data_IF_887593274267
#
_entry.id   IF_887593274267
#
_cell.length_a   1.000
_cell.length_b   1.000
_cell.length_c   1.000
_cell.angle_alpha   90.00
_cell.angle_beta   90.00
_cell.angle_gamma   90.00
#
_symmetry.space_group_name_H-M   'P 1'
#
loop_
_entity.id
_entity.type
_entity.pdbx_description
1 polymer ?
#
# COMPACT_ATOMS: atom_id res chain seq x y z
N UNK A 1 21.65 0.85 24.65
CA UNK A 1 21.76 1.48 23.46
C UNK A 1 20.44 1.89 23.63
N UNK A 2 19.31 2.66 23.51
CA UNK A 2 18.01 2.99 23.27
C UNK A 2 17.86 3.42 21.73
N UNK A 3 17.59 2.14 20.87
CA UNK A 3 16.92 2.28 19.86
C UNK A 3 16.17 3.60 19.38
N UNK A 4 15.76 4.25 18.92
CA UNK A 4 15.14 5.55 18.76
C UNK A 4 14.24 4.85 17.43
N UNK A 5 12.82 4.47 18.27
CA UNK A 5 11.77 4.11 17.32
C UNK A 5 11.44 5.43 16.54
N UNK A 6 12.09 5.83 15.39
CA UNK A 6 11.68 6.98 14.81
C UNK A 6 9.90 6.64 14.50
N UNK A 7 9.26 7.40 15.14
CA UNK A 7 8.10 7.61 14.18
C UNK A 7 8.26 7.93 12.92
N UNK A 8 8.29 7.04 12.13
CA UNK A 8 7.49 7.63 10.41
C UNK A 8 6.13 7.28 10.72
N UNK A 9 6.21 8.80 9.95
CA UNK A 9 4.52 9.35 9.72
C UNK A 9 3.38 8.20 9.85
N UNK A 10 2.84 7.77 11.03
CA UNK A 10 1.85 6.64 11.24
C UNK A 10 1.15 5.56 10.33
N UNK A 11 0.86 6.72 9.30
CA UNK A 11 0.24 6.12 8.02
C UNK A 11 0.50 7.02 6.54
N UNK A 12 1.16 5.87 5.69
CA UNK A 12 0.88 6.75 4.27
C UNK A 12 -0.64 7.10 4.30
N UNK A 13 -0.94 7.60 2.82
CA UNK A 13 -2.18 8.14 2.44
C UNK A 13 -3.39 6.97 2.62
N UNK A 14 -3.72 6.62 3.62
CA UNK A 14 -4.98 5.82 3.42
C UNK A 14 -6.37 6.40 3.11
N UNK A 15 -7.37 5.78 2.78
CA UNK A 15 -8.29 6.43 3.09
C UNK A 15 -9.48 6.94 4.69
N UNK A 16 -10.12 7.88 4.69
CA UNK A 16 -10.15 8.56 5.42
C UNK A 16 -11.58 7.59 6.08
N UNK A 17 -12.25 7.57 4.97
CA UNK A 17 -13.62 7.02 5.08
C UNK A 17 -13.53 5.29 3.90
N UNK A 18 -14.64 3.89 4.10
CA UNK A 18 -14.51 3.42 3.34
C UNK A 18 -15.36 3.65 2.16
N UNK A 19 -15.08 3.49 0.91
CA UNK A 19 -16.26 3.74 0.05
C UNK A 19 -17.52 2.78 0.16
N UNK A 20 -17.42 1.78 0.94
CA UNK A 20 -18.52 0.86 0.62
C UNK A 20 -19.33 1.01 1.81
N UNK A 21 -19.21 0.97 3.17
CA UNK A 21 -19.67 1.82 3.76
C UNK A 21 -19.75 2.96 5.09
N UNK A 22 -18.86 3.94 4.53
CA UNK A 22 -18.75 4.98 4.90
C UNK A 22 -17.97 4.89 6.52
N UNK A 23 -17.64 3.86 6.86
CA UNK A 23 -16.77 3.21 7.91
C UNK A 23 -15.73 3.91 8.20
N UNK A 24 -15.14 4.42 9.48
CA UNK A 24 -13.74 5.81 10.08
C UNK A 24 -12.72 4.29 10.70
N UNK A 25 -13.24 2.93 10.86
CA UNK A 25 -12.39 2.06 11.68
C UNK A 25 -11.60 1.15 10.29
N UNK A 26 -10.41 0.84 10.79
CA UNK A 26 -9.33 0.83 9.43
C UNK A 26 -8.19 -0.36 10.15
N UNK A 27 -7.92 -1.32 9.76
CA UNK A 27 -6.79 -2.02 9.89
C UNK A 27 -5.51 -2.01 8.97
N UNK A 28 -3.95 -1.94 9.47
CA UNK A 28 -3.14 -1.82 8.28
C UNK A 28 -2.04 -2.41 8.45
N UNK A 29 -1.63 -2.98 7.02
CA UNK A 29 -0.36 -3.68 7.13
C UNK A 29 0.77 -3.53 5.99
N UNK A 30 1.70 -3.57 5.99
CA UNK A 30 2.81 -3.06 4.69
C UNK A 30 2.74 -5.12 4.30
N UNK A 31 2.66 -5.51 3.36
CA UNK A 31 2.98 -6.57 2.60
C UNK A 31 3.60 -6.53 1.16
N UNK A 32 4.37 -7.54 1.04
CA UNK A 32 5.44 -7.78 -0.35
C UNK A 32 4.22 -7.35 -1.68
N UNK A 33 4.69 -6.98 -2.42
CA UNK A 33 3.95 -6.74 -3.69
C UNK A 33 4.43 -8.17 -4.82
N UNK A 34 4.65 -9.15 -3.95
CA UNK A 34 4.92 -10.68 -4.29
C UNK A 34 3.82 -11.54 -3.87
N UNK A 35 2.86 -12.49 -4.70
CA UNK A 35 1.61 -12.74 -4.95
C UNK A 35 1.75 -13.61 -4.25
N UNK A 36 3.09 -14.51 -2.93
CA UNK A 36 3.32 -15.67 -2.45
C UNK A 36 4.17 -16.17 -3.80
N UNK A 37 3.23 -17.77 -4.25
CA UNK A 37 4.35 -18.42 -5.26
C UNK A 37 3.47 -17.76 -6.53
N UNK A 38 2.38 -16.53 -6.65
CA UNK A 38 2.23 -16.29 -7.78
C UNK A 38 3.18 -15.14 -8.36
N UNK A 39 3.31 -14.21 -9.50
CA UNK A 39 4.02 -13.32 -9.83
C UNK A 39 3.81 -12.12 -9.21
N UNK A 40 5.01 -10.93 -9.23
CA UNK A 40 5.02 -10.12 -8.93
C UNK A 40 3.91 -9.22 -9.21
N UNK A 41 3.03 -8.80 -8.59
CA UNK A 41 1.83 -7.72 -8.28
C UNK A 41 2.04 -6.33 -8.91
N UNK A 42 3.07 -5.97 -8.24
CA UNK A 42 3.61 -4.50 -8.98
C UNK A 42 5.22 -4.56 -9.48
N UNK A 43 5.51 -5.17 -10.72
CA UNK A 43 6.64 -5.09 -11.20
C UNK A 43 7.47 -3.81 -11.94
N UNK A 44 7.56 -3.12 -10.62
CA UNK A 44 9.11 -2.26 -10.95
C UNK A 44 10.03 -2.35 -11.14
N UNK A 45 10.65 -3.90 -11.23
CA UNK A 45 11.82 -4.39 -11.47
C UNK A 45 12.28 -5.16 -10.86
N UNK A 46 13.55 -6.31 -11.34
CA UNK A 46 13.62 -7.52 -10.82
C UNK A 46 14.77 -6.97 -9.17
N UNK A 47 14.76 -5.97 -9.49
CA UNK A 47 15.67 -5.73 -8.04
C UNK A 47 14.83 -5.28 -6.84
N UNK A 48 13.63 -4.87 -7.04
CA UNK A 48 13.16 -4.01 -6.27
C UNK A 48 12.47 -5.16 -5.52
N UNK A 49 12.05 -5.26 -4.12
CA UNK A 49 10.98 -5.80 -2.85
C UNK A 49 10.02 -4.33 -3.02
N UNK A 50 9.20 -4.61 -3.80
CA UNK A 50 8.37 -3.51 -4.13
C UNK A 50 7.10 -4.08 -2.76
N UNK A 51 6.63 -2.97 -2.66
CA UNK A 51 5.66 -3.35 -1.80
C UNK A 51 4.28 -2.88 -1.00
N UNK A 52 3.13 -3.20 -0.82
CA UNK A 52 1.60 -3.09 -0.86
C UNK A 52 1.66 -2.24 0.82
N UNK A 53 0.45 -1.15 0.97
CA UNK A 53 -0.16 -1.14 2.32
C UNK A 53 -1.41 -1.56 1.78
N UNK A 54 -1.78 -2.20 2.63
CA UNK A 54 -3.12 -2.73 2.50
C UNK A 54 -4.03 -2.19 3.68
N UNK A 55 -5.32 -1.35 3.49
CA UNK A 55 -6.31 -1.11 4.56
C UNK A 55 -7.35 -1.86 4.40
N UNK A 56 -7.38 -2.89 5.59
CA UNK A 56 -8.81 -3.88 5.46
C UNK A 56 -10.04 -2.09 6.83
N UNK A 57 -10.97 -2.47 6.22
CA UNK A 57 -12.18 -1.93 6.70
C UNK A 57 -12.32 -2.69 7.90
N UNK A 58 -12.67 -2.63 9.41
CA UNK A 58 -13.21 -3.13 10.34
C UNK A 58 -14.79 -3.20 10.43
N UNK A 59 -15.74 -2.62 9.61
CA UNK A 59 -16.65 -2.55 9.64
C UNK A 59 -17.50 -3.76 8.53
N UNK A 60 -16.44 -3.47 7.27
CA UNK A 60 -17.37 -3.96 6.30
C UNK A 60 -16.12 -4.95 5.41
N UNK A 61 -15.22 -5.11 5.85
CA UNK A 61 -13.93 -6.07 5.43
C UNK A 61 -13.64 -5.57 4.26
N UNK A 62 -13.68 -4.24 3.80
CA UNK A 62 -12.79 -3.92 2.16
C UNK A 62 -11.75 -4.09 2.45
N UNK A 63 -11.19 -4.55 1.56
CA UNK A 63 -9.53 -4.34 1.40
C UNK A 63 -8.92 -3.48 0.07
N UNK A 64 -8.45 -2.51 0.40
CA UNK A 64 -7.71 -1.54 -0.35
C UNK A 64 -6.03 -1.18 -0.68
N UNK A 65 -6.00 -1.66 -1.56
CA UNK A 65 -3.90 -1.87 -1.90
C UNK A 65 -3.77 -0.64 -2.37
N UNK A 66 -3.07 -0.06 -1.59
CA UNK A 66 -1.78 0.86 -1.63
C UNK A 66 -0.40 0.73 -2.39
N UNK A 67 0.12 1.24 -3.37
CA UNK A 67 1.72 1.31 -3.41
C UNK A 67 2.17 2.44 -2.65
N UNK A 68 3.16 1.98 -1.93
CA UNK A 68 4.11 2.58 -0.97
C UNK A 68 4.55 4.15 -1.21
N UNK A 69 4.62 5.40 -1.06
CA UNK A 69 4.87 6.58 -1.85
C UNK A 69 6.16 6.79 -1.77
N UNK A 70 7.31 5.91 -1.47
CA UNK A 70 8.70 5.43 -1.95
C UNK A 70 9.05 4.68 -3.75
N UNK A 71 7.69 4.47 -3.87
CA UNK A 71 7.81 3.50 -4.97
C UNK A 71 6.70 4.42 -6.25
N UNK A 72 5.82 5.30 -5.77
CA UNK A 72 5.22 6.33 -6.49
C UNK A 72 6.23 6.57 -7.56
N UNK A 73 7.40 7.00 -7.67
CA UNK A 73 8.29 7.56 -9.11
C UNK A 73 8.50 6.17 -9.89
N UNK A 74 8.73 5.47 -9.18
CA UNK A 74 9.07 4.34 -10.30
C UNK A 74 7.41 3.86 -10.48
N UNK A 75 6.48 3.46 -9.85
CA UNK A 75 5.47 3.58 -10.80
C UNK A 75 5.08 4.39 -11.99
N UNK A 76 5.28 5.99 -11.73
CA UNK A 76 5.04 7.06 -12.72
C UNK A 76 5.77 6.65 -14.05
N UNK A 77 7.15 6.63 -13.86
CA UNK A 77 8.12 6.28 -14.85
C UNK A 77 7.80 4.47 -15.90
N UNK A 78 7.31 3.81 -15.37
CA UNK A 78 6.90 2.21 -15.53
C UNK A 78 5.38 2.14 -16.41
N UNK A 79 4.16 2.45 -15.49
CA UNK A 79 3.29 2.48 -15.76
C UNK A 79 2.68 3.79 -16.90
N UNK A 80 1.97 4.00 -18.09
CA UNK A 80 1.36 4.39 -18.51
C UNK A 80 0.26 5.31 -18.03
N UNK A 81 0.12 6.35 -17.49
CA UNK A 81 -1.03 7.14 -17.59
C UNK A 81 -2.15 6.70 -18.16
N UNK A 82 -3.12 5.86 -17.79
CA UNK A 82 -4.17 5.64 -19.18
C UNK A 82 -5.10 7.16 -18.30
N UNK A 83 -5.18 8.08 -18.93
CA UNK A 83 -6.05 8.84 -19.10
C UNK A 83 -7.47 8.66 -19.22
N UNK A 84 -9.04 8.64 -18.80
CA UNK A 84 -10.05 8.40 -18.79
C UNK A 84 -10.74 9.35 -20.02
#
# INVERSE_FOLDING_TARGET
MSEQYKEEPLHPPGPRRCRVCSGTEFYTKEVTANGGDGPTLLPLGFFTASKFQIYICGRCGLVEWFVSEKYLPAVKKKFDRMLP
#
